data_IF_865898489657
#
_entry.id   IF_865898489657
#
_cell.length_a   1.000
_cell.length_b   1.000
_cell.length_c   1.000
_cell.angle_alpha   90.00
_cell.angle_beta   90.00
_cell.angle_gamma   90.00
#
_symmetry.space_group_name_H-M   'P 1'
#
loop_
_entity.id
_entity.type
_entity.pdbx_description
1 polymer ?
#
# COMPACT_ATOMS: atom_id res chain seq x y z
N UNK A 1 -9.56 -19.20 -14.58
CA UNK A 1 -8.02 -18.76 -13.84
C UNK A 1 -7.99 -18.21 -12.61
N UNK A 2 -7.80 -18.59 -11.25
CA UNK A 2 -7.85 -17.52 -10.35
C UNK A 2 -6.70 -16.21 -10.52
N UNK A 3 -6.62 -15.00 -10.18
CA UNK A 3 -5.84 -14.04 -10.45
C UNK A 3 -5.06 -14.50 -9.41
N UNK A 4 -3.59 -13.97 -9.59
CA UNK A 4 -2.41 -13.94 -8.35
C UNK A 4 -2.88 -12.98 -7.41
N UNK A 5 -2.83 -13.17 -5.78
CA UNK A 5 -3.11 -11.94 -4.82
C UNK A 5 -1.92 -11.32 -5.31
N UNK A 6 -0.84 -11.16 -5.64
CA UNK A 6 0.13 -10.43 -5.75
C UNK A 6 0.57 -9.82 -7.10
N UNK A 7 1.09 -8.34 -7.29
CA UNK A 7 1.52 -7.79 -8.87
C UNK A 7 2.03 -9.15 -9.56
N UNK A 8 2.34 -8.91 -10.37
CA UNK A 8 3.29 -9.65 -11.66
C UNK A 8 4.78 -9.25 -11.33
N UNK A 9 5.39 -8.40 -11.29
CA UNK A 9 6.66 -7.93 -10.76
C UNK A 9 6.83 -8.86 -9.60
N UNK A 10 5.95 -8.57 -8.83
CA UNK A 10 6.46 -9.42 -7.29
C UNK A 10 6.37 -10.83 -7.51
N UNK A 11 5.86 -11.54 -8.24
CA UNK A 11 5.86 -13.03 -8.26
C UNK A 11 6.98 -13.32 -9.57
N UNK A 12 7.01 -12.38 -10.60
CA UNK A 12 8.27 -12.25 -11.03
C UNK A 12 9.47 -12.60 -10.32
N UNK A 13 10.06 -11.43 -9.19
CA UNK A 13 11.05 -11.18 -8.24
C UNK A 13 11.10 -12.31 -7.52
N UNK A 14 9.56 -12.88 -6.74
CA UNK A 14 9.78 -13.80 -6.13
C UNK A 14 10.54 -15.18 -7.06
N UNK A 15 10.06 -15.44 -8.18
CA UNK A 15 10.29 -16.87 -8.75
C UNK A 15 12.05 -16.89 -8.75
N UNK A 16 12.55 -15.26 -9.56
CA UNK A 16 14.12 -15.10 -9.92
C UNK A 16 14.92 -15.42 -8.87
N UNK A 17 14.42 -15.47 -7.52
CA UNK A 17 15.12 -15.08 -6.06
C UNK A 17 14.99 -16.18 -5.20
N UNK A 18 14.08 -17.27 -5.70
CA UNK A 18 13.52 -18.67 -4.76
C UNK A 18 12.56 -17.83 -3.67
N UNK A 19 11.75 -17.01 -3.56
CA UNK A 19 11.28 -16.27 -2.40
C UNK A 19 9.69 -17.25 -2.86
N UNK A 20 9.21 -16.73 -1.81
CA UNK A 20 7.52 -16.35 -1.64
C UNK A 20 7.02 -15.39 -1.93
N UNK A 21 6.19 -15.11 -2.47
CA UNK A 21 5.69 -13.92 -3.48
C UNK A 21 5.33 -13.54 -1.82
N UNK A 22 5.01 -13.04 -0.69
CA UNK A 22 4.49 -12.11 0.38
C UNK A 22 6.10 -12.21 0.71
N UNK A 23 7.41 -12.91 0.70
CA UNK A 23 8.69 -12.52 1.54
C UNK A 23 9.31 -11.55 0.13
N UNK A 24 8.93 -11.72 -0.74
CA UNK A 24 9.08 -10.71 -1.75
C UNK A 24 8.47 -9.41 -1.90
N UNK A 25 7.46 -9.52 -1.48
CA UNK A 25 6.32 -8.66 -1.54
C UNK A 25 6.77 -7.28 -0.32
N UNK A 26 7.43 -7.83 1.14
CA UNK A 26 7.49 -7.40 2.13
C UNK A 26 8.65 -6.83 2.18
N UNK A 27 9.82 -7.45 1.61
CA UNK A 27 11.44 -6.95 1.16
C UNK A 27 11.29 -6.01 0.37
N UNK A 28 10.50 -5.36 -0.81
CA UNK A 28 10.39 -4.44 -1.31
C UNK A 28 9.55 -3.41 -1.05
N UNK A 29 9.66 -3.20 -0.14
CA UNK A 29 8.12 -2.42 0.66
C UNK A 29 7.00 -2.09 -0.22
N UNK A 30 6.30 -3.28 -0.23
CA UNK A 30 5.21 -3.65 -1.15
C UNK A 30 4.31 -2.68 -0.59
N UNK A 31 3.81 -1.69 0.21
CA UNK A 31 2.23 -1.45 0.97
C UNK A 31 2.90 0.43 0.25
N UNK A 32 3.94 0.71 0.07
CA UNK A 32 3.79 2.10 -0.10
C UNK A 32 2.58 2.59 -1.28
N UNK A 33 2.08 3.34 -1.25
CA UNK A 33 0.98 4.12 -2.35
C UNK A 33 1.84 5.35 -3.00
N UNK A 34 1.06 5.07 -3.97
CA UNK A 34 1.60 6.55 -5.15
C UNK A 34 0.47 7.17 -5.51
N UNK A 35 -0.03 8.12 -5.51
CA UNK A 35 -1.01 9.15 -6.08
C UNK A 35 -0.18 10.04 -7.19
N UNK A 36 -1.14 10.03 -8.31
CA UNK A 36 -0.84 10.95 -9.34
C UNK A 36 -2.01 11.81 -10.36
N UNK A 37 -1.87 12.97 -10.88
CA UNK A 37 -2.71 13.74 -11.01
C UNK A 37 -2.16 13.94 -12.93
N UNK A 38 -2.73 13.59 -13.84
CA UNK A 38 -2.43 13.93 -15.37
C UNK A 38 -3.56 14.00 -16.01
N UNK A 39 -3.69 15.63 -16.26
CA UNK A 39 -4.97 15.92 -16.96
C UNK A 39 -4.90 15.53 -18.36
N UNK A 40 -4.02 15.09 -18.81
CA UNK A 40 -3.78 14.86 -20.65
C UNK A 40 -3.39 13.37 -20.78
N UNK A 41 -4.09 12.50 -19.78
CA UNK A 41 -4.19 11.42 -19.59
C UNK A 41 -5.11 10.75 -19.48
N UNK A 42 -5.51 9.26 -19.97
CA UNK A 42 -6.82 8.61 -19.59
C UNK A 42 -6.22 7.32 -18.57
N UNK A 43 -6.50 7.33 -17.83
CA UNK A 43 -7.44 7.85 -16.80
C UNK A 43 -6.40 9.39 -16.13
N UNK A 44 -6.87 10.37 -15.81
CA UNK A 44 -6.40 11.33 -15.47
C UNK A 44 -5.86 11.61 -14.25
N UNK A 45 -6.55 10.76 -13.34
CA UNK A 45 -6.49 10.39 -11.55
C UNK A 45 -5.48 8.78 -11.86
N UNK A 46 -4.44 8.66 -11.01
CA UNK A 46 -3.59 7.56 -11.11
C UNK A 46 -3.77 7.28 -9.59
N UNK A 47 -4.11 6.16 -9.00
CA UNK A 47 -3.31 5.41 -7.58
C UNK A 47 -2.53 3.90 -8.11
N UNK A 48 -1.73 3.68 -7.67
CA UNK A 48 -0.56 2.23 -7.88
C UNK A 48 -0.03 2.60 -6.31
N UNK A 49 -0.17 1.27 -6.22
CA UNK A 49 0.84 0.38 -4.51
C UNK A 49 2.11 0.08 -6.16
N UNK A 50 3.35 -0.36 -4.91
CA UNK A 50 4.45 -0.95 -5.27
C UNK A 50 5.95 -0.21 -5.41
N UNK A 51 6.76 0.34 -5.36
CA UNK A 51 7.46 1.19 -5.68
C UNK A 51 8.64 0.81 -7.05
N UNK A 52 8.91 2.07 -7.53
CA UNK A 52 9.61 1.85 -9.51
C UNK A 52 10.49 0.94 -8.88
N UNK A 53 11.68 1.03 -7.67
CA UNK A 53 12.83 0.39 -7.41
C UNK A 53 12.51 -0.74 -6.85
N UNK A 54 11.16 -1.55 -6.84
CA UNK A 54 10.87 -2.33 -5.95
C UNK A 54 11.93 -3.99 -6.34
N UNK A 55 12.17 -4.32 -7.00
CA UNK A 55 12.66 -5.23 -7.39
C UNK A 55 14.69 -4.83 -6.87
N UNK A 56 15.45 -3.92 -6.64
CA UNK A 56 16.38 -3.12 -6.63
C UNK A 56 16.74 -3.18 -5.16
N UNK A 57 15.46 -2.82 -4.24
CA UNK A 57 15.06 -3.06 -3.28
C UNK A 57 14.94 -4.42 -2.46
N UNK A 58 14.55 -5.20 -3.12
CA UNK A 58 14.90 -6.77 -2.43
C UNK A 58 16.25 -7.49 -2.84
N UNK A 59 16.70 -7.14 -4.18
CA UNK A 59 17.79 -7.48 -4.03
C UNK A 59 18.92 -6.57 -3.30
N UNK A 60 19.15 -5.53 -2.94
CA UNK A 60 19.72 -5.15 -1.92
C UNK A 60 19.37 -6.02 -0.38
N UNK A 61 17.80 -6.42 -0.17
CA UNK A 61 17.78 -6.60 1.56
C UNK A 61 18.45 -7.96 1.21
N UNK A 62 18.70 -9.10 0.23
CA UNK A 62 19.15 -10.25 0.17
C UNK A 62 20.38 -10.71 0.41
N UNK A 63 21.01 -9.43 0.57
CA UNK A 63 22.51 -9.70 0.94
C UNK A 63 22.64 -9.52 2.88
N UNK A 64 21.87 -9.45 2.84
CA UNK A 64 21.56 -9.41 4.60
C UNK A 64 21.39 -10.88 5.24
N UNK A 65 21.54 -11.23 6.33
CA UNK A 65 20.64 -12.51 7.73
C UNK A 65 19.25 -11.51 7.12
N UNK A 66 18.56 -12.94 7.52
CA UNK A 66 17.18 -13.07 6.88
C UNK A 66 15.97 -11.85 7.74
N UNK A 67 16.54 -12.33 9.36
CA UNK A 67 16.09 -11.67 10.47
C UNK A 67 16.16 -9.63 10.24
N UNK A 68 17.32 -9.44 9.50
CA UNK A 68 17.66 -8.65 9.57
C UNK A 68 17.35 -7.73 8.53
N UNK A 69 17.39 -8.27 7.53
CA UNK A 69 16.44 -7.70 6.09
C UNK A 69 14.75 -7.72 5.88
N UNK A 70 14.04 -8.46 7.06
CA UNK A 70 12.79 -8.40 7.89
C UNK A 70 12.87 -7.05 8.44
N UNK A 71 13.33 -7.16 9.20
CA UNK A 71 13.18 -6.24 9.89
C UNK A 71 13.56 -4.59 9.53
N UNK A 72 14.74 -4.61 8.41
CA UNK A 72 14.65 -3.29 7.54
C UNK A 72 13.67 -3.00 6.71
N UNK A 73 13.15 -4.08 6.24
CA UNK A 73 12.04 -3.29 5.34
C UNK A 73 11.05 -3.18 5.88
N UNK A 74 10.71 -3.58 7.17
CA UNK A 74 9.46 -3.38 8.06
C UNK A 74 10.26 -1.77 8.52
N UNK A 75 10.91 -1.42 9.03
CA UNK A 75 10.79 0.36 8.90
C UNK A 75 11.09 0.99 7.40
N UNK A 76 11.32 0.44 6.27
CA UNK A 76 11.28 1.34 5.32
C UNK A 76 10.22 1.85 4.74
N UNK A 77 9.46 0.48 4.82
CA UNK A 77 8.16 0.69 4.76
C UNK A 77 6.82 1.37 5.56
N UNK A 78 7.44 1.47 6.92
CA UNK A 78 6.94 2.43 7.59
C UNK A 78 6.65 3.82 7.76
N UNK A 79 8.47 4.06 7.20
CA UNK A 79 8.80 5.21 6.45
C UNK A 79 8.39 5.89 5.56
N UNK A 80 8.36 4.95 4.46
CA UNK A 80 8.20 5.80 2.97
C UNK A 80 6.51 5.80 3.00
N UNK A 81 5.62 4.67 4.28
CA UNK A 81 3.69 5.12 4.42
C UNK A 81 4.16 6.51 5.40
N UNK A 82 4.66 6.66 6.22
CA UNK A 82 4.84 8.37 7.30
C UNK A 82 5.18 9.27 6.83
N UNK A 83 6.34 8.81 6.13
CA UNK A 83 7.27 10.56 6.02
C UNK A 83 6.79 11.03 4.63
N UNK A 84 6.03 12.79 4.87
CA UNK A 84 5.75 13.17 3.87
C UNK A 84 6.79 14.10 3.34
N UNK A 85 7.88 13.39 2.27
CA UNK A 85 8.44 14.26 1.57
C UNK A 85 8.43 14.90 0.28
N UNK A 86 6.83 14.95 0.15
CA UNK A 86 6.45 15.91 -1.36
C UNK A 86 6.27 15.05 -2.14
N UNK A 87 6.44 13.89 -2.31
CA UNK A 87 6.89 12.97 -3.97
C UNK A 87 5.60 12.23 -4.14
N UNK A 88 4.51 12.31 -3.48
CA UNK A 88 3.25 12.15 -3.78
C UNK A 88 2.89 10.86 -3.08
N UNK A 89 3.74 10.00 -2.33
CA UNK A 89 3.59 8.50 -2.11
C UNK A 89 3.10 8.31 -0.18
N UNK A 90 2.73 7.12 0.58
CA UNK A 90 2.70 7.13 1.32
C UNK A 90 1.52 7.73 1.75
N UNK A 91 1.38 8.37 3.11
CA UNK A 91 0.28 9.12 3.74
C UNK A 91 -0.36 10.51 3.30
N UNK A 92 0.56 10.99 2.39
CA UNK A 92 0.66 12.46 1.50
C UNK A 92 0.28 11.85 0.40
N UNK A 93 -0.07 11.02 -0.40
CA UNK A 93 -0.44 10.31 -1.60
C UNK A 93 -2.52 10.32 -1.38
N UNK A 94 -2.33 9.40 0.19
CA UNK A 94 -3.72 9.04 0.68
C UNK A 94 -4.28 10.29 0.64
N UNK A 95 -3.72 11.60 1.13
CA UNK A 95 -4.17 12.71 1.65
C UNK A 95 -4.49 13.72 0.96
N UNK A 96 -3.76 13.98 -0.10
CA UNK A 96 -3.99 14.56 -1.56
C UNK A 96 -5.10 13.82 -2.65
N UNK A 97 -5.10 12.74 -2.89
CA UNK A 97 -5.92 11.94 -2.62
C UNK A 97 -7.33 12.37 -2.84
N UNK A 98 -7.27 11.91 -1.10
CA UNK A 98 -8.86 12.30 -0.65
C UNK A 98 -9.33 13.94 -0.75
N UNK A 99 -8.29 14.72 -0.84
CA UNK A 99 -8.47 16.30 -0.69
C UNK A 99 -9.10 16.69 -2.26
N UNK A 100 -8.49 15.90 -3.38
CA UNK A 100 -8.84 16.17 -4.42
C UNK A 100 -9.77 15.42 -5.01
N UNK A 101 -10.29 14.19 -4.53
CA UNK A 101 -11.16 13.59 -5.18
C UNK A 101 -12.59 14.23 -4.85
N UNK A 102 -13.17 14.77 -4.62
CA UNK A 102 -14.17 16.16 -5.02
C UNK A 102 -14.05 16.92 -5.95
N UNK A 103 -13.08 17.22 -6.18
CA UNK A 103 -12.58 17.95 -7.38
C UNK A 103 -12.03 17.29 -8.69
N UNK A 104 -12.31 15.70 -8.71
CA UNK A 104 -12.17 14.71 -9.65
C UNK A 104 -13.14 15.27 -10.84
N UNK A 105 -14.19 15.48 -10.59
CA UNK A 105 -15.44 15.96 -12.30
C UNK A 105 -14.66 17.09 -13.17
N UNK A 106 -14.12 17.66 -12.57
CA UNK A 106 -13.19 18.78 -13.42
C UNK A 106 -12.55 18.39 -14.86
N UNK A 107 -11.79 17.08 -14.53
CA UNK A 107 -10.96 16.60 -15.24
C UNK A 107 -12.20 15.62 -16.47
N UNK A 108 -12.27 15.85 -18.00
CA UNK A 108 -12.64 14.43 -18.99
C UNK A 108 -12.11 13.32 -18.38
N UNK A 109 -12.98 12.68 -18.53
CA UNK A 109 -12.80 11.19 -18.41
C UNK A 109 -12.40 10.67 -16.62
N UNK A 110 -13.00 11.65 -15.87
CA UNK A 110 -12.56 11.25 -14.59
C UNK A 110 -13.37 9.99 -13.77
N UNK A 111 -14.60 9.52 -14.47
CA UNK A 111 -15.05 8.14 -14.16
C UNK A 111 -14.11 7.29 -14.65
N UNK A 112 -13.04 7.25 -15.13
CA UNK A 112 -12.52 6.23 -15.52
C UNK A 112 -11.20 5.55 -14.39
N UNK A 113 -10.78 6.68 -14.37
CA UNK A 113 -10.27 7.02 -12.80
C UNK A 113 -10.71 5.81 -11.80
N UNK A 114 -12.38 6.42 -11.22
CA UNK A 114 -12.76 6.01 -10.24
C UNK A 114 -13.11 3.98 -10.62
N UNK A 115 -13.39 3.89 -11.47
CA UNK A 115 -12.91 2.12 -12.46
C UNK A 115 -11.87 1.65 -12.34
N UNK A 116 -10.45 2.66 -12.64
CA UNK A 116 -9.36 2.40 -12.35
C UNK A 116 -9.29 1.63 -10.61
N UNK A 117 -9.62 2.69 -9.84
CA UNK A 117 -9.48 2.77 -8.47
C UNK A 117 -10.14 1.94 -8.00
N UNK A 118 -11.45 1.03 -8.32
CA UNK A 118 -12.52 0.67 -7.52
C UNK A 118 -12.12 -0.86 -7.71
N UNK A 119 -11.76 -1.21 -9.05
CA UNK A 119 -11.08 -2.42 -9.87
C UNK A 119 -9.37 -2.43 -8.69
N UNK A 120 -8.26 -1.57 -9.08
CA UNK A 120 -7.24 -1.98 -8.27
C UNK A 120 -7.83 -1.91 -6.44
N UNK A 121 -8.85 -1.78 -6.25
CA UNK A 121 -9.10 -1.50 -4.45
C UNK A 121 -9.38 -3.61 -4.36
N UNK A 122 -10.40 -3.72 -5.31
CA UNK A 122 -11.58 -5.04 -5.14
C UNK A 122 -9.82 -6.15 -5.46
N UNK A 123 -8.91 -6.04 -6.63
CA UNK A 123 -8.39 -6.99 -6.80
C UNK A 123 -7.25 -7.33 -6.01
N UNK A 124 -6.92 -6.01 -5.60
CA UNK A 124 -5.65 -6.11 -4.52
C UNK A 124 -5.95 -6.57 -3.05
N UNK A 125 -7.24 -6.72 -2.46
CA UNK A 125 -7.91 -7.08 -1.04
C UNK A 125 -7.46 -5.59 -0.83
N UNK A 126 -8.10 -4.63 -0.76
CA UNK A 126 -7.86 -3.70 0.04
C UNK A 126 -5.90 -3.21 -0.19
N UNK A 127 -5.21 -2.74 -1.45
CA UNK A 127 -4.20 -2.02 -1.72
C UNK A 127 -3.48 -3.34 -0.93
N UNK A 128 -3.68 -4.52 -0.90
CA UNK A 128 -2.28 -5.34 -0.23
C UNK A 128 -2.27 -5.34 0.70
N UNK A 129 -3.00 -4.66 1.47
CA UNK A 129 -3.25 -5.03 3.07
C UNK A 129 -3.48 -6.01 3.82
N UNK A 130 -4.51 -6.82 3.40
CA UNK A 130 -4.91 -7.98 3.71
C UNK A 130 -3.63 -9.04 3.34
N UNK A 131 -3.21 -9.17 1.89
CA UNK A 131 -1.86 -10.09 1.47
C UNK A 131 -0.74 -9.42 2.67
N UNK A 132 -0.43 -8.54 2.91
CA UNK A 132 0.74 -8.26 3.85
C UNK A 132 0.97 -8.84 4.92
N UNK A 133 -0.12 -9.38 5.64
CA UNK A 133 -0.34 -10.31 6.82
C UNK A 133 0.34 -11.61 6.59
N UNK A 134 0.69 -12.22 5.62
CA UNK A 134 1.41 -13.29 5.38
C UNK A 134 2.77 -12.90 5.15
N UNK A 135 3.39 -11.29 5.25
CA UNK A 135 4.79 -11.29 5.39
C UNK A 135 4.77 -11.49 6.75
N UNK A 136 3.87 -10.36 7.70
CA UNK A 136 4.03 -10.71 9.04
C UNK A 136 3.90 -11.95 9.71
N UNK A 137 3.38 -12.67 8.94
CA UNK A 137 3.66 -14.36 9.61
C UNK A 137 4.87 -14.68 9.29
N UNK A 138 5.55 -14.89 8.33
CA UNK A 138 6.81 -14.89 8.25
C UNK A 138 7.89 -13.90 8.98
N UNK A 139 8.02 -12.80 9.25
CA UNK A 139 8.84 -12.35 10.20
C UNK A 139 8.25 -12.82 11.51
N UNK A 140 7.32 -13.37 12.19
CA UNK A 140 7.33 -13.46 13.18
C UNK A 140 7.95 -15.33 13.06
N UNK A 141 7.74 -16.19 11.96
CA UNK A 141 8.40 -17.54 11.95
C UNK A 141 10.37 -17.29 12.00
N UNK A 142 10.26 -16.05 11.54
CA UNK A 142 11.83 -15.66 11.82
C UNK A 142 12.23 -15.16 12.79
N UNK A 143 11.90 -14.99 13.76
CA UNK A 143 12.07 -14.29 14.90
C UNK A 143 11.55 -13.46 15.03
N UNK A 144 11.22 -12.27 14.10
CA UNK A 144 11.17 -10.98 14.28
C UNK A 144 9.71 -10.39 14.61
N UNK A 145 9.83 -9.55 15.96
CA UNK A 145 8.38 -9.76 16.65
C UNK A 145 8.09 -8.50 15.89
N UNK A 146 6.77 -8.79 15.48
CA UNK A 146 5.64 -8.22 15.11
C UNK A 146 4.60 -7.21 16.32
N UNK A 147 4.40 -5.69 16.08
CA UNK A 147 3.76 -5.47 16.91
C UNK A 147 2.40 -5.78 16.60
N UNK A 148 1.37 -5.82 17.31
CA UNK A 148 -0.23 -6.84 17.17
C UNK A 148 -0.99 -6.79 15.92
N UNK A 149 0.14 -7.34 15.06
CA UNK A 149 0.20 -7.52 13.68
C UNK A 149 -1.36 -8.21 12.92
N UNK A 150 -1.03 -8.54 11.63
CA UNK A 150 -2.31 -9.29 10.94
C UNK A 150 -3.72 -8.96 10.98
N UNK A 151 -3.85 -8.44 12.47
CA UNK A 151 -5.53 -7.80 12.39
C UNK A 151 -6.40 -6.62 12.18
N UNK A 152 -4.86 -5.69 12.59
CA UNK A 152 -4.95 -4.18 11.76
C UNK A 152 -5.18 -4.15 10.59
N UNK A 153 -3.94 -4.78 9.66
CA UNK A 153 -3.93 -4.36 9.09
C UNK A 153 -5.07 -5.01 7.51
N UNK A 154 -5.91 -6.33 8.28
CA UNK A 154 -7.62 -7.09 7.86
C UNK A 154 -8.52 -5.30 7.60
N UNK A 155 -8.59 -5.08 9.39
CA UNK A 155 -9.39 -3.95 9.20
C UNK A 155 -8.93 -2.64 8.57
N UNK A 156 -7.59 -2.56 8.01
CA UNK A 156 -7.54 -1.13 6.83
C UNK A 156 -7.78 -1.73 5.29
N UNK A 157 -7.78 -3.32 5.28
CA UNK A 157 -7.99 -3.61 3.74
C UNK A 157 -9.90 -3.64 3.74
N UNK A 158 -10.88 -3.90 5.02
CA UNK A 158 -11.86 -4.26 4.70
C UNK A 158 -12.39 -2.39 4.46
N UNK A 159 -11.58 -1.26 5.14
CA UNK A 159 -12.03 0.09 5.39
C UNK A 159 -11.62 0.74 3.70
N UNK A 160 -10.35 0.00 2.83
CA UNK A 160 -10.18 0.02 1.74
C UNK A 160 -11.70 -0.25 0.82
N UNK A 161 -12.13 -1.56 1.27
CA UNK A 161 -12.84 -2.11 0.52
C UNK A 161 -14.33 -1.28 0.46
N UNK A 162 -14.78 -0.81 1.78
CA UNK A 162 -15.79 0.00 1.61
C UNK A 162 -15.75 1.18 0.80
N UNK A 163 -14.73 1.71 1.32
CA UNK A 163 -14.22 3.04 0.13
C UNK A 163 -14.63 2.35 -1.55
N UNK A 164 -14.35 1.36 -1.88
CA UNK A 164 -14.38 0.78 -2.90
C UNK A 164 -15.77 0.71 -3.43
N UNK A 165 -16.65 -0.13 -2.85
CA UNK A 165 -18.03 0.30 -2.41
C UNK A 165 -18.83 0.91 -2.95
N UNK A 166 -18.28 1.95 -1.96
CA UNK A 166 -18.89 3.67 -2.09
C UNK A 166 -18.79 4.10 -3.64
N UNK A 167 -17.56 4.08 -3.96
CA UNK A 167 -17.32 4.61 -5.38
C UNK A 167 -18.30 3.91 -6.53
N UNK A 168 -18.03 2.85 -6.49
CA UNK A 168 -18.43 1.79 -7.06
C UNK A 168 -20.47 1.89 -7.44
N UNK A 169 -20.92 2.52 -6.10
CA UNK A 169 -21.89 3.09 -6.10
C UNK A 169 -22.47 4.74 -6.52
N UNK A 170 -21.38 4.90 -6.52
CA UNK A 170 -21.81 6.98 -7.26
C UNK A 170 -21.85 7.67 -5.69
N UNK A 171 -21.44 7.26 -5.31
CA UNK A 171 -21.66 8.11 -3.51
C UNK A 171 -20.81 9.23 -3.57
N UNK A 172 -21.03 10.33 -2.99
CA UNK A 172 -20.84 11.38 -3.00
C UNK A 172 -19.44 11.66 -2.37
N UNK A 173 -18.57 12.24 -3.96
CA UNK A 173 -17.07 11.87 -3.94
C UNK A 173 -16.05 12.78 -2.41
N UNK A 174 -16.81 14.17 -2.39
CA UNK A 174 -16.47 14.78 -0.81
C UNK A 174 -16.24 13.41 0.25
N UNK A 175 -17.87 12.93 0.70
CA UNK A 175 -17.73 12.18 1.66
C UNK A 175 -16.89 11.25 1.46
N UNK A 176 -16.55 10.52 0.43
CA UNK A 176 -16.01 9.79 0.15
C UNK A 176 -14.25 9.63 0.30
N UNK A 177 -14.22 11.20 0.04
CA UNK A 177 -12.62 11.86 0.32
C UNK A 177 -12.42 11.53 1.98
N UNK A 178 -13.69 11.93 2.90
CA UNK A 178 -13.37 12.08 4.16
C UNK A 178 -13.20 11.02 4.87
N UNK A 179 -13.70 9.99 3.81
CA UNK A 179 -13.60 8.40 4.56
C UNK A 179 -12.19 7.78 4.25
N UNK A 180 -11.49 8.21 3.39
CA UNK A 180 -9.98 8.00 2.77
C UNK A 180 -9.52 8.93 3.72
N UNK A 181 -9.19 9.94 4.33
CA UNK A 181 -8.56 10.43 5.65
C UNK A 181 -9.01 9.83 6.84
N UNK A 182 -10.17 9.40 7.19
CA UNK A 182 -9.82 8.34 8.23
C UNK A 182 -9.61 7.06 8.18
N UNK A 183 -9.23 6.89 7.52
CA UNK A 183 -8.58 5.28 6.87
C UNK A 183 -7.22 5.61 7.26
N UNK A 184 -6.85 6.74 5.98
CA UNK A 184 -5.17 7.33 6.71
C UNK A 184 -5.01 7.13 8.28
N UNK A 185 -5.93 7.75 9.28
CA UNK A 185 -5.24 7.85 10.67
C UNK A 185 -5.23 6.18 11.14
N UNK A 186 -5.58 5.70 10.29
CA UNK A 186 -5.78 3.93 11.24
C UNK A 186 -4.62 3.37 10.37
N UNK A 187 -3.96 3.62 9.30
CA UNK A 187 -2.68 3.21 8.82
C UNK A 187 -1.82 3.72 9.38
N UNK A 188 -1.27 5.50 9.73
CA UNK A 188 -0.44 5.61 10.64
C UNK A 188 -0.06 5.39 11.51
N UNK A 189 -1.27 5.08 12.82
CA UNK A 189 -1.37 4.24 13.68
C UNK A 189 -0.30 3.26 13.99
N UNK A 190 -0.82 2.07 12.45
CA UNK A 190 -0.48 0.60 12.67
C UNK A 190 1.27 1.05 12.18
N UNK A 191 1.54 1.55 11.62
CA UNK A 191 3.13 1.84 11.01
C UNK A 191 3.70 2.82 12.11
N UNK A 192 3.57 3.77 12.76
CA UNK A 192 3.78 4.48 13.80
C UNK A 192 4.53 3.28 15.14
N UNK A 193 3.77 2.39 15.33
CA UNK A 193 4.14 1.27 16.27
C UNK A 193 5.53 0.46 15.57
N UNK A 194 5.75 0.72 14.10
CA UNK A 194 6.79 -0.36 13.90
C UNK A 194 7.95 0.51 13.67
N UNK A 195 7.61 1.92 13.86
CA UNK A 195 8.88 2.98 13.81
C UNK A 195 9.36 2.86 15.18
N UNK A 196 8.23 2.93 16.48
CA UNK A 196 8.71 3.27 17.92
C UNK A 196 9.39 2.12 18.01
N UNK A 197 9.16 0.48 17.70
CA UNK A 197 9.69 -0.63 17.75
C UNK A 197 11.32 -0.53 17.55
N UNK A 198 11.44 -0.27 16.19
CA UNK A 198 12.53 -1.09 15.26
C UNK A 198 13.27 0.17 15.18
N UNK A 199 13.19 1.62 15.40
CA UNK A 199 13.43 2.46 14.61
C UNK A 199 14.42 3.60 15.69
N UNK A 200 13.79 3.58 16.99
CA UNK A 200 13.85 4.04 18.49
C UNK A 200 12.81 5.24 18.31
N UNK A 201 12.17 6.01 19.39
CA UNK A 201 10.95 7.01 18.96
C UNK A 201 11.85 7.91 18.78
N UNK A 202 11.47 8.40 17.50
CA UNK A 202 12.50 9.94 17.57
C UNK A 202 12.20 11.02 18.92
#
# INVERSE_FOLDING_TARGET
MGRSAYPDEVQRVAAAHGLSPALAFGLGEGLNLYYSRRPDERPPHRVHVLPHAFAERVAARLGQPRPAAIRESLVANARGVLVCTGDWHGLDAIERWSEELSRWPRLAGWQTSIDAVVRLLQESDGLYRRHYADFLAIATAEGVAVPEGATRLDEIADAWLAIADRLARGDDLARVGSRILRMASLESRFWATIIDRYAGGI
#
